data_IF_867119974470
#
_entry.id   IF_867119974470
#
_cell.length_a   1.000
_cell.length_b   1.000
_cell.length_c   1.000
_cell.angle_alpha   90.00
_cell.angle_beta   90.00
_cell.angle_gamma   90.00
#
_symmetry.space_group_name_H-M   'P 1'
#
loop_
_entity.id
_entity.type
_entity.pdbx_description
1 polymer ?
#
# COMPACT_ATOMS: atom_id res chain seq x y z
N UNK A 1 7.03 -5.67 -10.29
CA UNK A 1 6.69 -6.29 -9.26
C UNK A 1 5.71 -7.63 -9.15
N UNK A 2 6.77 -8.31 -9.33
CA UNK A 2 6.22 -9.78 -9.06
C UNK A 2 5.58 -10.24 -7.93
N UNK A 3 6.58 -9.92 -7.23
CA UNK A 3 5.98 -10.21 -5.45
C UNK A 3 4.55 -9.70 -5.55
N UNK A 4 4.37 -8.41 -5.23
CA UNK A 4 2.52 -7.77 -5.00
C UNK A 4 1.76 -8.53 -6.24
N UNK A 5 2.38 -9.07 -7.42
CA UNK A 5 1.13 -9.73 -7.94
C UNK A 5 0.89 -11.02 -7.63
N UNK A 6 1.90 -11.75 -7.22
CA UNK A 6 1.89 -12.94 -6.44
C UNK A 6 0.26 -13.47 -5.66
N UNK A 7 0.13 -12.13 -4.64
CA UNK A 7 -0.65 -11.48 -3.85
C UNK A 7 -2.57 -11.29 -4.07
N UNK A 8 -2.45 -11.18 -5.32
CA UNK A 8 -3.63 -10.97 -6.14
C UNK A 8 -4.64 -11.93 -5.57
N UNK A 9 -5.87 -11.38 -4.77
CA UNK A 9 -6.85 -12.07 -4.28
C UNK A 9 -7.23 -12.69 -2.59
N UNK A 10 -5.69 -12.53 -2.15
CA UNK A 10 -5.95 -12.53 -0.75
C UNK A 10 -6.27 -11.09 0.04
N UNK A 11 -7.57 -12.00 0.49
CA UNK A 11 -8.13 -11.22 1.28
C UNK A 11 -8.83 -11.35 2.67
N UNK A 12 -9.62 -10.39 3.53
CA UNK A 12 -9.62 -10.29 4.74
C UNK A 12 -10.88 -11.68 4.89
N UNK A 13 -10.43 -12.64 6.37
CA UNK A 13 -11.63 -13.56 6.35
C UNK A 13 -12.76 -12.63 7.25
N UNK A 14 -14.07 -13.51 7.51
CA UNK A 14 -14.94 -13.01 8.08
C UNK A 14 -14.81 -13.10 9.61
N UNK A 15 -15.38 -11.99 10.52
CA UNK A 15 -15.47 -12.41 11.91
C UNK A 15 -15.74 -13.42 12.54
N UNK A 16 -14.76 -13.84 13.54
CA UNK A 16 -14.46 -15.40 14.02
C UNK A 16 -13.51 -16.30 13.73
N UNK A 17 -12.51 -15.87 12.61
CA UNK A 17 -11.54 -16.11 11.93
C UNK A 17 -10.27 -14.91 11.23
N UNK A 18 -9.28 -15.42 11.18
CA UNK A 18 -8.19 -14.89 10.95
C UNK A 18 -7.32 -14.95 9.70
N UNK A 19 -6.73 -14.09 8.63
CA UNK A 19 -5.79 -14.60 7.51
C UNK A 19 -4.53 -14.67 7.81
N UNK A 20 -3.91 -15.98 7.58
CA UNK A 20 -2.51 -15.95 8.61
C UNK A 20 -1.61 -14.98 7.92
N UNK A 21 -1.79 -14.81 6.09
CA UNK A 21 -0.96 -14.22 5.15
C UNK A 21 -1.09 -12.84 5.60
N UNK A 22 -2.27 -12.01 5.90
CA UNK A 22 -2.59 -10.70 6.45
C UNK A 22 -1.44 -10.79 7.71
N UNK A 23 -1.62 -11.44 8.74
CA UNK A 23 -0.42 -11.10 10.04
C UNK A 23 0.74 -11.20 9.63
N UNK A 24 0.93 -11.78 8.38
CA UNK A 24 2.70 -11.42 7.88
C UNK A 24 2.83 -10.43 7.09
N UNK A 25 2.07 -9.47 6.81
CA UNK A 25 2.01 -8.50 6.50
C UNK A 25 2.24 -7.27 7.41
N UNK A 26 1.44 -7.54 8.26
CA UNK A 26 1.31 -6.45 9.43
C UNK A 26 2.58 -7.21 10.47
N UNK A 27 3.38 -8.31 10.40
CA UNK A 27 4.60 -8.19 11.04
C UNK A 27 5.89 -7.55 10.77
N UNK A 28 5.45 -6.82 9.40
CA UNK A 28 6.75 -5.42 8.23
C UNK A 28 6.61 -4.40 9.05
N UNK A 29 5.46 -4.41 10.11
CA UNK A 29 5.39 -3.00 10.16
C UNK A 29 5.17 -2.81 12.30
N UNK A 30 4.40 -1.68 12.93
CA UNK A 30 4.25 -1.22 14.15
C UNK A 30 3.03 -2.41 13.86
N UNK A 31 2.27 -2.75 13.65
CA UNK A 31 1.19 -3.78 13.73
C UNK A 31 1.27 -5.18 14.20
N UNK A 32 2.74 -5.16 14.50
CA UNK A 32 3.37 -7.19 14.88
C UNK A 32 2.15 -7.28 15.47
N UNK A 33 1.57 -8.37 15.64
CA UNK A 33 0.82 -9.70 16.55
C UNK A 33 -0.65 -8.95 16.11
N UNK A 34 -1.21 -7.63 15.44
CA UNK A 34 -2.66 -7.50 15.20
C UNK A 34 -3.13 -8.34 14.01
N UNK A 35 -4.49 -8.70 13.71
CA UNK A 35 -4.99 -9.63 13.13
C UNK A 35 -5.09 -8.59 11.69
N UNK A 36 -6.14 -9.57 10.97
CA UNK A 36 -6.78 -8.97 9.53
C UNK A 36 -7.67 -8.00 9.25
N UNK A 37 -8.35 -7.92 10.90
CA UNK A 37 -9.25 -6.85 10.77
C UNK A 37 -9.01 -5.20 11.11
N UNK A 38 -8.03 -5.16 11.21
CA UNK A 38 -7.13 -3.61 11.23
C UNK A 38 -6.86 -3.35 9.53
N UNK A 39 -6.91 -1.82 9.19
CA UNK A 39 -6.13 -1.36 7.84
C UNK A 39 -4.80 -1.88 7.75
N UNK A 40 -4.58 -2.77 6.95
CA UNK A 40 -3.04 -3.22 6.31
C UNK A 40 -2.63 -3.16 4.92
N UNK A 41 -2.88 -2.11 4.28
CA UNK A 41 -2.45 -1.10 2.72
C UNK A 41 -1.32 -1.08 2.93
N UNK A 42 -0.52 -0.07 3.97
CA UNK A 42 0.89 -0.20 4.53
C UNK A 42 1.93 -1.51 4.86
N UNK A 43 1.15 -2.14 5.38
CA UNK A 43 1.52 -3.35 6.18
C UNK A 43 2.18 -4.45 4.33
N UNK A 44 0.85 -4.45 3.89
CA UNK A 44 1.22 -5.18 2.71
C UNK A 44 2.43 -4.46 1.39
N UNK A 45 2.29 -3.25 1.50
CA UNK A 45 3.28 -2.95 0.61
C UNK A 45 4.86 -2.62 1.57
N UNK A 46 4.90 -2.53 2.70
CA UNK A 46 5.92 -3.03 3.42
C UNK A 46 6.23 -4.75 3.46
N UNK A 47 5.65 -5.74 3.58
CA UNK A 47 6.09 -6.93 2.98
C UNK A 47 6.60 -7.20 1.65
N UNK A 48 5.68 -6.03 0.92
CA UNK A 48 6.41 -6.26 -0.44
C UNK A 48 7.68 -6.16 -0.82
N UNK A 49 7.95 -5.06 -0.35
CA UNK A 49 9.37 -4.29 -0.23
C UNK A 49 10.43 -5.02 0.57
N UNK A 50 10.03 -5.74 1.58
CA UNK A 50 10.91 -6.45 2.44
C UNK A 50 11.33 -7.75 1.56
N UNK A 51 10.67 -8.60 0.60
CA UNK A 51 10.58 -9.42 -0.10
C UNK A 51 11.26 -9.01 -1.48
N UNK A 52 10.75 -7.97 -1.32
CA UNK A 52 12.02 -7.43 -3.17
C UNK A 52 13.72 -7.42 -2.53
N UNK A 53 13.88 -7.44 -0.89
CA UNK A 53 14.96 -7.20 -0.86
C UNK A 53 14.96 -5.53 -0.88
N UNK A 54 13.85 -4.58 -0.73
CA UNK A 54 13.91 -3.21 -0.28
C UNK A 54 13.63 -3.04 0.67
N UNK A 55 14.02 -1.82 1.47
CA UNK A 55 13.31 -1.72 3.20
C UNK A 55 12.12 -0.61 2.65
N UNK A 56 11.06 -0.84 3.48
CA UNK A 56 10.33 -0.42 3.50
C UNK A 56 10.20 1.18 4.41
N UNK A 57 9.89 1.87 4.75
CA UNK A 57 9.28 2.38 5.90
C UNK A 57 8.96 1.59 6.93
N UNK A 58 8.41 0.76 7.51
CA UNK A 58 8.06 -0.59 8.86
C UNK A 58 6.78 0.24 9.58
N UNK A 59 6.06 1.09 8.74
CA UNK A 59 5.15 1.93 10.18
C UNK A 59 4.11 1.18 8.66
N UNK A 60 2.53 0.90 9.50
CA UNK A 60 1.19 0.77 9.25
C UNK A 60 0.64 1.92 8.92
N UNK A 61 1.42 3.22 8.68
CA UNK A 61 0.79 4.65 8.17
C UNK A 61 1.74 4.80 6.68
N UNK A 62 0.07 5.02 5.87
CA UNK A 62 0.10 4.86 4.66
C UNK A 62 0.60 6.45 4.34
N UNK A 63 0.65 7.71 5.20
CA UNK A 63 1.25 8.59 4.87
C UNK A 63 3.21 8.73 4.97
N UNK A 64 3.22 7.80 6.27
CA UNK A 64 4.69 7.36 6.54
C UNK A 64 5.43 7.23 4.77
N UNK A 65 5.40 7.24 3.79
CA UNK A 65 5.94 6.26 2.76
C UNK A 65 6.16 8.07 1.99
N UNK A 66 5.03 9.34 2.38
CA UNK A 66 5.51 10.34 1.82
C UNK A 66 7.40 10.92 2.18
N UNK A 67 8.18 10.40 3.61
CA UNK A 67 8.99 11.04 3.17
C UNK A 67 10.08 9.58 3.40
N UNK A 68 9.85 8.44 2.23
CA UNK A 68 10.28 7.16 1.74
C UNK A 68 10.99 7.65 0.38
N UNK A 69 12.36 6.85 0.40
CA UNK A 69 12.77 7.14 -0.81
C UNK A 69 12.92 8.36 -1.48
N UNK A 70 13.03 8.29 -2.99
CA UNK A 70 13.21 9.60 -3.84
C UNK A 70 11.88 10.11 -4.12
N UNK A 71 10.92 11.11 -4.11
CA UNK A 71 9.94 11.96 -4.92
C UNK A 71 9.99 11.72 -6.84
N UNK A 72 8.81 10.85 -7.11
CA UNK A 72 8.71 11.63 -8.46
C UNK A 72 7.87 12.65 -8.69
N UNK A 73 8.52 13.74 -9.52
CA UNK A 73 7.47 14.25 -10.27
C UNK A 73 6.23 13.66 -11.70
N UNK A 74 6.56 12.77 -11.90
CA UNK A 74 6.15 11.70 -12.42
C UNK A 74 5.88 10.02 -11.75
N UNK A 75 4.67 9.69 -12.26
CA UNK A 75 4.34 8.42 -12.09
C UNK A 75 5.43 6.97 -13.11
N UNK A 76 5.63 6.12 -12.22
CA UNK A 76 6.35 5.23 -13.53
C UNK A 76 5.68 3.81 -12.82
N UNK A 77 5.54 3.09 -13.68
CA UNK A 77 4.49 1.75 -13.54
C UNK A 77 5.32 1.16 -12.26
N UNK A 78 4.75 0.59 -11.02
CA UNK A 78 5.08 0.34 -9.92
C UNK A 78 5.61 0.99 -8.84
N UNK A 79 5.61 2.12 -9.01
CA UNK A 79 6.24 3.00 -8.16
C UNK A 79 5.09 3.07 -7.23
N UNK A 80 5.40 3.78 -5.24
CA UNK A 80 4.61 4.01 -4.22
C UNK A 80 3.73 4.92 -4.77
N UNK A 81 2.52 4.90 -5.06
CA UNK A 81 1.39 5.98 -4.91
C UNK A 81 0.57 5.79 -3.32
N UNK A 82 0.72 7.56 -2.86
CA UNK A 82 0.31 7.73 -1.92
C UNK A 82 -1.24 8.52 -1.66
N UNK A 83 -2.32 8.23 -1.12
CA UNK A 83 -3.74 8.48 -1.28
C UNK A 83 -3.66 9.32 -0.20
N UNK A 84 -4.39 10.66 0.00
CA UNK A 84 -5.08 10.88 0.79
C UNK A 84 -6.22 10.29 1.10
N UNK A 85 -7.53 10.39 2.19
CA UNK A 85 -8.52 9.79 2.69
C UNK A 85 -9.43 10.32 3.31
N UNK A 86 -10.18 10.76 3.22
CA UNK A 86 -11.70 11.59 3.56
C UNK A 86 -11.32 12.90 3.49
N UNK A 87 -10.03 13.38 3.94
CA UNK A 87 -9.92 15.10 4.30
C UNK A 87 -8.33 15.12 4.03
N UNK A 88 -7.81 16.20 3.52
CA UNK A 88 -6.03 16.39 3.32
C UNK A 88 -5.80 16.63 4.44
N UNK A 89 -6.43 16.94 5.18
CA UNK A 89 -5.49 16.98 6.42
C UNK A 89 -5.59 17.08 7.71
N UNK A 90 -6.25 15.47 7.63
CA UNK A 90 -6.42 14.33 8.72
C UNK A 90 -4.71 13.33 7.56
N UNK A 91 -4.83 12.85 9.31
CA UNK A 91 -3.24 11.99 9.09
C UNK A 91 -3.80 10.32 8.46
N UNK A 92 -4.97 9.90 7.95
CA UNK A 92 -5.76 8.81 7.39
C UNK A 92 -4.75 9.05 6.03
N UNK A 93 -4.91 7.60 5.26
CA UNK A 93 -4.45 7.70 3.72
C UNK A 93 -4.81 6.41 3.12
N UNK A 94 -4.45 6.31 2.16
CA UNK A 94 -4.11 5.02 1.21
C UNK A 94 -2.63 4.65 0.53
N UNK A 95 -2.54 3.49 0.27
CA UNK A 95 -0.93 3.38 -0.20
C UNK A 95 -0.72 2.08 -1.28
N UNK A 96 -0.58 2.42 -2.38
CA UNK A 96 -0.43 1.12 -3.65
C UNK A 96 0.54 1.63 -4.74
N UNK A 97 0.86 0.23 -5.11
CA UNK A 97 1.56 0.29 -6.08
C UNK A 97 1.10 1.11 -7.47
N UNK A 98 1.38 1.85 -8.02
CA UNK A 98 0.66 2.97 -8.97
C UNK A 98 1.06 1.73 -10.68
N UNK A 99 0.04 1.50 -11.37
CA UNK A 99 -0.17 0.70 -12.56
C UNK A 99 -0.64 1.91 -13.61
N UNK A 100 -1.25 2.35 -13.41
CA UNK A 100 -1.46 3.41 -14.65
C UNK A 100 -2.57 4.78 -14.25
N UNK A 101 -2.54 5.48 -14.98
CA UNK A 101 -4.09 6.87 -14.58
C UNK A 101 -4.50 6.85 -16.07
N UNK A 102 -5.70 7.58 -15.86
CA UNK A 102 -6.27 8.77 -16.86
C UNK A 102 -6.80 10.07 -16.20
N UNK A 103 -7.50 10.77 -17.13
CA UNK A 103 -7.73 12.12 -16.77
C UNK A 103 -8.35 12.01 -15.17
N UNK A 104 -9.03 11.46 -14.89
CA UNK A 104 -9.60 11.24 -13.90
C UNK A 104 -9.41 10.40 -12.52
N UNK A 105 -8.99 9.10 -12.99
CA UNK A 105 -8.83 8.09 -12.15
C UNK A 105 -7.29 7.46 -11.97
N UNK A 106 -6.75 7.21 -10.98
CA UNK A 106 -5.55 6.55 -10.67
C UNK A 106 -5.87 5.06 -10.20
N UNK A 107 -5.19 3.61 -11.17
CA UNK A 107 -5.37 2.80 -10.88
C UNK A 107 -4.43 2.23 -9.54
N UNK A 108 -4.52 2.08 -8.81
CA UNK A 108 -3.39 0.81 -7.88
C UNK A 108 -3.42 -0.76 -7.71
N UNK A 109 -2.47 -1.18 -7.55
CA UNK A 109 -2.51 -2.55 -6.91
C UNK A 109 -1.87 -2.35 -5.56
N UNK A 110 -2.65 -2.91 -4.54
CA UNK A 110 -2.87 -2.67 -3.41
C UNK A 110 -3.59 -3.75 -2.12
N UNK A 111 -2.97 -3.49 -1.17
CA UNK A 111 -3.21 -4.28 0.07
C UNK A 111 -4.70 -3.41 0.51
N UNK A 112 -5.52 -3.96 1.50
CA UNK A 112 -7.04 -3.54 1.91
C UNK A 112 -8.00 -2.66 0.89
N UNK A 113 -7.83 -3.21 -0.34
CA UNK A 113 -8.35 -2.07 -1.18
C UNK A 113 -9.71 -3.62 -1.47
N UNK A 114 -11.08 -2.85 -0.81
CA UNK A 114 -12.40 -3.69 -0.57
C UNK A 114 -12.22 -4.88 -0.16
N UNK A 115 -11.27 -4.43 1.43
CA UNK A 115 -10.34 -5.59 2.32
C UNK A 115 -9.77 -6.65 0.98
N UNK A 116 -8.82 -6.15 0.37
CA UNK A 116 -8.69 -7.58 -0.56
C UNK A 116 -7.16 -7.00 -1.23
N UNK A 117 -6.31 -7.42 -1.52
CA UNK A 117 -5.38 -7.65 -2.20
C UNK A 117 -5.42 -7.71 -4.09
N UNK A 118 -5.97 -6.49 -4.62
CA UNK A 118 -6.52 -6.17 -5.74
C UNK A 118 -6.11 -4.67 -6.91
N UNK A 119 -6.37 -4.54 -7.88
CA UNK A 119 -6.28 -3.38 -8.91
C UNK A 119 -8.02 -2.57 -8.06
N UNK A 120 -8.20 -1.48 -7.75
CA UNK A 120 -8.57 -0.47 -7.67
C UNK A 120 -8.04 0.85 -8.02
N UNK A 121 -9.22 1.53 -8.95
CA UNK A 121 -9.32 2.63 -9.35
C UNK A 121 -10.01 3.68 -8.18
N UNK A 122 -8.93 4.56 -7.83
CA UNK A 122 -9.27 6.05 -6.95
C UNK A 122 -9.14 7.55 -8.00
N UNK A 123 -10.11 8.25 -6.90
CA UNK A 123 -9.41 9.58 -8.00
C UNK A 123 -8.40 10.41 -7.76
N UNK A 124 -8.32 11.13 -9.14
CA UNK A 124 -6.79 11.36 -9.73
C UNK A 124 -6.45 12.29 -8.43
N UNK A 125 -7.20 13.41 -8.52
CA UNK A 125 -6.89 14.18 -7.11
C UNK A 125 -6.91 13.79 -5.58
N UNK A 126 -7.28 12.88 -5.19
CA UNK A 126 -6.59 11.87 -4.07
C UNK A 126 -5.04 11.71 -3.90
N UNK A 127 -4.30 11.53 -4.89
CA UNK A 127 -2.74 11.41 -4.75
C UNK A 127 -2.07 12.31 -4.48
N UNK A 128 -1.73 12.37 -3.43
CA UNK A 128 -0.56 13.40 -2.59
C UNK A 128 1.15 12.92 -2.99
N UNK A 129 1.42 12.20 -3.35
CA UNK A 129 2.50 11.99 -3.70
C UNK A 129 3.31 10.43 -4.66
N UNK A 130 4.11 10.46 -5.22
CA UNK A 130 4.99 9.30 -5.95
C UNK A 130 6.12 9.04 -5.73
N UNK A 131 6.38 7.77 -4.80
CA UNK A 131 7.86 7.42 -4.33
C UNK A 131 8.72 6.10 -5.22
N UNK A 132 9.63 6.83 -5.39
CA UNK A 132 10.66 5.02 -5.96
C UNK A 132 11.80 4.98 -4.70
N UNK A 133 12.38 3.13 -5.09
CA UNK A 133 12.81 3.56 -3.76
C UNK A 133 14.32 3.94 -4.24
N UNK A 134 15.19 4.63 -3.27
CA UNK A 134 16.85 5.24 -3.78
C UNK A 134 17.47 4.15 -4.37
N UNK A 135 17.82 4.31 -5.32
CA UNK A 135 19.48 3.48 -5.66
C UNK A 135 20.10 3.20 -4.58
N UNK A 136 20.31 2.20 -3.75
CA UNK A 136 21.58 1.84 -2.98
C UNK A 136 23.17 1.89 -3.45
#
# INVERSE_FOLDING_TARGET
MPVAMAELGIRRHPPGSVNPRIVEYNNQTNLVGYDDKISWCSSFVNWCMTHAGVRGTGSALARSWLEWGRPLERPVYGCIAILTRDDPASWKGHVGFYLRHDDEQVYLFGGNQLEEVRELAYPLTEVIGYRWPDAG
#
